data_IF_995454423107
#
_entry.id   IF_995454423107
#
_cell.length_a   1.000
_cell.length_b   1.000
_cell.length_c   1.000
_cell.angle_alpha   90.00
_cell.angle_beta   90.00
_cell.angle_gamma   90.00
#
_symmetry.space_group_name_H-M   'P 1'
#
loop_
_entity.id
_entity.type
_entity.pdbx_description
1 polymer ?
#
# COMPACT_ATOMS: atom_id res chain seq x y z
N UNK A 1 32.70 -15.94 -25.00
CA UNK A 1 31.55 -16.39 -24.84
C UNK A 1 30.58 -16.81 -23.42
N UNK A 2 30.90 -17.66 -22.63
CA UNK A 2 30.72 -17.89 -21.39
C UNK A 2 30.66 -17.06 -20.11
N UNK A 3 31.77 -15.84 -20.30
CA UNK A 3 31.97 -14.88 -19.38
C UNK A 3 31.14 -13.49 -19.69
N UNK A 4 30.89 -13.31 -21.14
CA UNK A 4 30.15 -12.10 -21.55
C UNK A 4 28.49 -12.50 -20.64
N UNK A 5 28.20 -13.84 -20.84
CA UNK A 5 27.19 -14.48 -20.58
C UNK A 5 26.65 -14.80 -19.05
N UNK A 6 27.64 -14.57 -17.96
CA UNK A 6 27.88 -14.67 -16.74
C UNK A 6 27.56 -12.95 -16.65
N UNK A 7 27.96 -12.25 -16.99
CA UNK A 7 28.31 -10.99 -16.96
C UNK A 7 27.03 -10.04 -16.70
N UNK A 8 26.01 -10.89 -17.81
CA UNK A 8 24.53 -10.22 -18.31
C UNK A 8 23.54 -11.02 -17.36
N UNK A 9 23.68 -12.08 -16.82
CA UNK A 9 23.40 -12.26 -15.87
C UNK A 9 23.65 -11.96 -14.45
N UNK A 10 24.87 -11.89 -13.91
CA UNK A 10 24.78 -11.07 -12.96
C UNK A 10 23.99 -9.65 -12.78
N UNK A 11 24.35 -8.93 -14.39
CA UNK A 11 23.69 -7.84 -14.33
C UNK A 11 21.97 -7.36 -14.34
N UNK A 12 21.48 -8.64 -15.12
CA UNK A 12 20.22 -9.29 -14.43
C UNK A 12 19.54 -9.40 -13.12
N UNK A 13 20.21 -9.88 -12.16
CA UNK A 13 19.93 -10.68 -10.90
C UNK A 13 20.03 -9.12 -10.49
N UNK A 14 21.26 -8.08 -10.48
CA UNK A 14 21.49 -6.77 -9.79
C UNK A 14 20.12 -6.10 -9.67
N UNK A 15 19.70 -6.27 -11.08
CA UNK A 15 18.74 -4.99 -11.91
C UNK A 15 17.24 -5.32 -10.96
N UNK A 16 16.73 -7.17 -11.25
CA UNK A 16 16.32 -7.44 -10.55
C UNK A 16 15.84 -7.42 -9.32
N UNK A 17 17.20 -7.22 -8.26
CA UNK A 17 16.96 -6.85 -6.47
C UNK A 17 16.99 -5.75 -6.32
N UNK A 18 17.48 -4.70 -7.11
CA UNK A 18 16.90 -2.88 -6.74
C UNK A 18 15.65 -2.86 -7.03
N UNK A 19 14.97 -3.53 -7.96
CA UNK A 19 13.19 -3.17 -8.27
C UNK A 19 12.79 -3.73 -7.43
N UNK A 20 13.33 -5.53 -6.78
CA UNK A 20 12.51 -5.87 -5.30
C UNK A 20 12.57 -4.72 -3.99
N UNK A 21 13.71 -4.49 -3.98
CA UNK A 21 14.21 -3.20 -2.94
C UNK A 21 13.12 -2.19 -2.77
N UNK A 22 13.31 -1.51 -4.30
CA UNK A 22 11.82 -0.41 -4.53
C UNK A 22 10.50 -0.87 -4.14
N UNK A 23 9.99 -2.03 -4.80
CA UNK A 23 9.21 -2.30 -4.57
C UNK A 23 8.51 -2.80 -3.10
N UNK A 24 9.84 -3.62 -2.29
CA UNK A 24 9.26 -3.32 -0.46
C UNK A 24 9.01 -2.12 0.14
N UNK A 25 9.69 -0.76 -0.57
CA UNK A 25 9.95 0.00 -0.06
C UNK A 25 8.49 1.08 -0.35
N UNK A 26 7.84 0.66 -1.47
CA UNK A 26 6.82 1.44 -1.63
C UNK A 26 5.38 0.99 -1.26
N UNK A 27 5.68 -0.64 -0.84
CA UNK A 27 4.58 -1.37 -0.40
C UNK A 27 4.65 -0.81 1.48
N UNK A 28 5.65 -0.81 1.71
CA UNK A 28 5.76 -0.48 3.46
C UNK A 28 4.79 1.33 3.09
N UNK A 29 5.45 1.94 2.52
CA UNK A 29 4.94 3.20 2.44
C UNK A 29 3.20 3.29 2.33
N UNK A 30 3.10 2.39 1.15
CA UNK A 30 1.30 2.19 0.66
C UNK A 30 0.48 1.22 1.97
N UNK A 31 1.12 0.64 3.30
CA UNK A 31 0.38 -0.28 3.82
C UNK A 31 0.65 0.82 5.25
N UNK A 32 1.32 2.12 5.41
CA UNK A 32 1.39 3.02 6.37
C UNK A 32 0.70 4.30 5.82
N UNK A 33 0.26 4.58 4.99
CA UNK A 33 -0.84 5.48 3.88
C UNK A 33 -2.43 4.76 4.60
N UNK A 34 -2.50 3.37 4.03
CA UNK A 34 -3.61 2.19 4.54
C UNK A 34 -4.23 2.89 6.06
N UNK A 35 -3.23 2.55 7.19
CA UNK A 35 -3.16 2.25 8.35
C UNK A 35 -3.67 3.70 8.79
N UNK A 36 -3.18 4.98 7.97
CA UNK A 36 -3.81 6.13 8.35
C UNK A 36 -4.96 6.62 8.10
N UNK A 37 -5.91 6.08 6.57
CA UNK A 37 -7.27 5.69 6.64
C UNK A 37 -7.75 5.36 7.48
N UNK A 38 -7.59 3.91 7.90
CA UNK A 38 -8.44 3.41 8.81
C UNK A 38 -8.60 4.00 9.88
N UNK A 39 -7.40 4.78 10.59
CA UNK A 39 -7.91 5.47 11.56
C UNK A 39 -8.61 6.69 11.50
N UNK A 40 -8.17 7.62 10.52
CA UNK A 40 -9.28 8.62 10.03
C UNK A 40 -11.03 7.75 9.89
N UNK A 41 -11.14 6.49 8.82
CA UNK A 41 -12.53 5.53 8.90
C UNK A 41 -13.02 5.81 10.25
N UNK A 42 -12.26 4.74 11.08
CA UNK A 42 -12.69 4.53 12.65
C UNK A 42 -13.95 6.16 13.46
N UNK A 43 -12.69 7.40 13.12
CA UNK A 43 -12.92 8.60 13.69
C UNK A 43 -14.24 9.28 13.09
N UNK A 44 -14.05 8.83 11.57
CA UNK A 44 -15.78 9.34 10.96
C UNK A 44 -17.14 8.39 11.44
N UNK A 45 -16.65 7.49 11.19
CA UNK A 45 -17.71 6.36 11.93
C UNK A 45 -18.42 6.89 12.97
N UNK A 46 -17.24 6.86 14.09
CA UNK A 46 -17.76 7.66 15.10
C UNK A 46 -18.47 8.47 15.08
N UNK A 47 -17.82 9.10 14.36
CA UNK A 47 -19.03 10.76 14.64
C UNK A 47 -20.05 10.68 13.96
N UNK A 48 -20.32 9.66 12.94
CA UNK A 48 -21.50 9.63 12.34
C UNK A 48 -22.61 8.55 13.25
N UNK A 49 -22.26 8.26 14.10
CA UNK A 49 -22.91 7.22 15.27
C UNK A 49 -23.71 8.35 15.91
N UNK A 50 -22.63 9.33 16.79
CA UNK A 50 -23.04 10.33 17.27
C UNK A 50 -23.95 11.11 16.27
N UNK A 51 -23.77 11.16 15.09
CA UNK A 51 -25.07 12.13 14.26
C UNK A 51 -26.44 11.25 14.50
N UNK A 52 -26.18 10.00 14.62
CA UNK A 52 -27.16 9.19 14.35
C UNK A 52 -28.21 9.21 15.63
N UNK A 53 -27.80 9.62 16.90
CA UNK A 53 -27.86 9.18 18.65
C UNK A 53 -28.30 10.72 18.41
N UNK A 54 -28.20 11.69 17.96
CA UNK A 54 -28.67 13.35 18.32
C UNK A 54 -29.65 13.96 18.76
N UNK A 55 -29.85 14.61 19.91
CA UNK A 55 -31.13 14.74 20.03
C UNK A 55 -31.84 16.07 18.84
N UNK A 56 -33.45 15.77 19.35
CA UNK A 56 -33.88 16.83 18.30
C UNK A 56 -33.43 18.15 18.38
N UNK A 57 -33.85 19.45 17.86
CA UNK A 57 -33.28 20.33 17.69
C UNK A 57 -31.45 20.88 18.20
N UNK A 58 -30.91 19.82 18.32
CA UNK A 58 -29.89 19.69 18.64
C UNK A 58 -28.93 20.97 17.72
N UNK A 59 -27.85 22.01 18.26
CA UNK A 59 -27.38 22.70 17.29
C UNK A 59 -26.13 22.25 17.06
N UNK A 60 -25.49 22.45 15.76
CA UNK A 60 -23.75 21.80 15.22
C UNK A 60 -22.81 23.31 15.18
N UNK A 61 -22.20 22.81 15.66
CA UNK A 61 -20.59 23.70 15.26
C UNK A 61 -19.30 22.99 14.39
N UNK A 62 -19.17 23.69 13.60
CA UNK A 62 -17.99 23.39 13.20
C UNK A 62 -16.73 23.92 13.66
N UNK A 63 -15.57 23.77 14.21
CA UNK A 63 -14.33 24.51 14.21
C UNK A 63 -13.86 25.05 12.95
N UNK A 64 -13.13 25.98 12.45
CA UNK A 64 -12.89 26.87 11.11
C UNK A 64 -11.50 27.42 11.94
N UNK A 65 -10.79 27.14 12.08
CA UNK A 65 -9.44 27.72 12.53
C UNK A 65 -9.57 28.19 14.36
N UNK A 66 -9.64 29.26 14.54
CA UNK A 66 -9.52 29.87 15.87
C UNK A 66 -11.49 29.71 16.13
N UNK A 67 -12.47 29.35 15.29
CA UNK A 67 -13.89 30.48 15.54
C UNK A 67 -14.99 28.83 15.24
N UNK A 68 -15.95 28.79 16.15
CA UNK A 68 -16.81 27.87 16.05
C UNK A 68 -17.71 28.67 15.34
N UNK A 69 -18.25 27.93 13.97
CA UNK A 69 -19.07 28.44 12.96
C UNK A 69 -20.18 27.43 12.46
N UNK A 70 -21.37 27.95 13.36
CA UNK A 70 -22.76 27.07 13.50
C UNK A 70 -22.90 26.07 11.59
N UNK A 71 -23.59 25.26 11.77
CA UNK A 71 -23.93 24.74 10.88
C UNK A 71 -25.23 24.06 10.84
N UNK A 72 -25.90 24.15 9.63
CA UNK A 72 -26.77 23.12 9.66
C UNK A 72 -26.84 21.36 9.67
N UNK A 73 -27.61 20.76 10.54
CA UNK A 73 -27.56 19.78 11.24
C UNK A 73 -27.40 18.60 10.09
N UNK A 74 -28.22 18.93 8.42
CA UNK A 74 -28.40 17.73 7.29
C UNK A 74 -27.39 17.95 6.99
N UNK A 75 -26.62 19.27 6.54
CA UNK A 75 -25.53 19.26 5.76
C UNK A 75 -23.96 19.04 6.47
N UNK A 76 -24.20 18.97 7.81
CA UNK A 76 -23.02 18.55 8.89
C UNK A 76 -23.34 17.18 8.44
N UNK A 77 -24.16 16.29 8.78
CA UNK A 77 -24.46 14.93 8.13
C UNK A 77 -24.28 14.21 6.76
N UNK A 78 -24.29 15.31 5.75
CA UNK A 78 -24.21 14.75 4.55
C UNK A 78 -22.22 14.93 4.18
N UNK A 79 -22.09 15.91 4.78
CA UNK A 79 -20.26 15.64 4.97
C UNK A 79 -19.88 14.86 5.16
N UNK A 80 -20.48 14.24 6.74
CA UNK A 80 -19.41 13.08 7.21
C UNK A 80 -19.71 11.80 6.42
N UNK A 81 -20.95 11.28 5.79
CA UNK A 81 -21.44 10.38 5.15
C UNK A 81 -20.52 10.69 4.02
N UNK A 82 -20.32 11.29 3.10
CA UNK A 82 -19.58 11.74 1.94
C UNK A 82 -18.09 11.68 2.09
N UNK A 83 -17.78 11.67 3.14
CA UNK A 83 -15.96 11.92 3.90
C UNK A 83 -16.13 10.09 4.17
N UNK A 84 -16.97 9.27 4.61
CA UNK A 84 -16.81 8.04 4.90
C UNK A 84 -16.87 7.03 3.74
N UNK A 85 -17.42 7.61 3.21
CA UNK A 85 -17.59 7.07 1.39
C UNK A 85 -16.03 7.18 1.24
N UNK A 86 -15.77 8.49 0.53
CA UNK A 86 -14.38 8.74 -0.32
C UNK A 86 -13.33 8.04 0.24
N UNK A 87 -13.03 8.00 1.88
CA UNK A 87 -12.29 6.99 3.08
C UNK A 87 -12.15 5.67 2.71
N UNK A 88 -13.59 5.02 2.74
CA UNK A 88 -13.86 3.57 2.22
C UNK A 88 -12.97 3.18 0.74
N UNK A 89 -13.28 4.45 -0.13
CA UNK A 89 -12.92 3.77 -1.59
C UNK A 89 -11.76 3.78 -1.57
N UNK A 90 -11.36 4.72 -0.65
CA UNK A 90 -9.66 4.72 -0.70
C UNK A 90 -9.14 3.61 -0.15
N UNK A 91 -9.41 3.15 1.02
CA UNK A 91 -8.84 1.96 1.54
C UNK A 91 -8.83 0.58 0.52
N UNK A 92 -10.46 0.59 -0.32
CA UNK A 92 -10.17 -0.90 -1.16
C UNK A 92 -9.45 -0.11 -2.41
N UNK A 93 -9.09 0.80 -2.37
CA UNK A 93 -7.71 1.33 -3.45
C UNK A 93 -6.39 0.95 -3.42
N UNK A 94 -6.37 1.15 -1.70
CA UNK A 94 -5.31 0.77 -1.17
C UNK A 94 -4.87 -0.96 -0.82
N UNK A 95 -6.06 -1.35 -0.98
CA UNK A 95 -5.71 -3.00 -0.43
C UNK A 95 -5.57 -3.29 -2.16
N UNK A 96 -5.96 -2.95 -3.23
CA UNK A 96 -5.82 -3.78 -4.49
C UNK A 96 -4.52 -3.41 -4.62
N UNK A 97 -3.80 -2.27 -4.42
CA UNK A 97 -2.70 -1.83 -4.41
C UNK A 97 -1.88 -2.56 -3.84
N UNK A 98 -1.56 -3.04 -2.21
CA UNK A 98 -1.10 -3.71 -1.65
C UNK A 98 -1.20 -5.10 -2.26
N UNK A 99 -2.14 -5.69 -2.58
CA UNK A 99 -2.09 -7.01 -3.01
C UNK A 99 -1.26 -7.17 -4.40
N UNK A 100 -1.66 -6.29 -5.36
CA UNK A 100 -0.75 -5.89 -6.75
C UNK A 100 0.92 -6.34 -6.24
N UNK A 101 1.11 -4.97 -5.22
CA UNK A 101 2.84 -5.12 -5.23
C UNK A 101 3.05 -6.34 -4.43
N UNK A 102 2.32 -6.91 -3.39
CA UNK A 102 2.55 -8.44 -3.14
C UNK A 102 2.90 -9.29 -4.17
N UNK A 103 2.13 -9.28 -5.20
CA UNK A 103 1.79 -10.52 -6.32
C UNK A 103 3.54 -9.59 -6.97
N UNK A 104 3.99 -8.90 -7.56
CA UNK A 104 4.78 -8.60 -7.93
C UNK A 104 6.25 -8.78 -7.26
N UNK A 105 5.94 -8.61 -5.97
CA UNK A 105 7.23 -9.01 -5.14
C UNK A 105 7.47 -10.20 -4.93
N UNK A 106 6.46 -11.16 -5.19
CA UNK A 106 6.45 -12.70 -5.03
C UNK A 106 6.71 -12.95 -6.80
N UNK A 107 6.38 -12.74 -7.67
CA UNK A 107 7.21 -12.83 -8.94
C UNK A 107 8.49 -12.37 -9.27
N UNK A 108 8.99 -11.33 -8.08
CA UNK A 108 10.46 -10.58 -8.37
C UNK A 108 11.35 -11.83 -7.70
N UNK A 109 10.74 -12.23 -6.37
CA UNK A 109 11.70 -12.89 -5.21
C UNK A 109 11.54 -14.63 -5.94
N UNK A 110 11.34 -15.47 -7.11
CA UNK A 110 11.03 -16.55 -7.60
C UNK A 110 12.30 -16.29 -9.25
N UNK A 111 12.04 -14.99 -9.43
CA UNK A 111 13.16 -14.44 -10.86
C UNK A 111 14.29 -14.74 -9.66
N UNK A 112 14.35 -14.19 -8.74
CA UNK A 112 15.87 -14.25 -7.95
C UNK A 112 16.83 -15.13 -7.56
N UNK A 113 15.54 -16.25 -6.85
CA UNK A 113 15.84 -17.54 -7.03
C UNK A 113 16.43 -18.45 -8.17
N UNK A 114 15.46 -18.22 -9.33
CA UNK A 114 16.15 -18.83 -10.37
C UNK A 114 17.41 -18.13 -10.97
N UNK A 115 17.76 -17.03 -11.13
CA UNK A 115 19.16 -16.52 -11.56
C UNK A 115 19.89 -16.65 -10.31
N UNK A 116 19.55 -16.80 -8.81
CA UNK A 116 21.08 -17.46 -8.15
C UNK A 116 20.76 -18.75 -7.93
N UNK A 117 20.36 -19.89 -7.95
CA UNK A 117 20.59 -21.43 -8.91
C UNK A 117 20.95 -21.26 -10.33
N UNK A 118 20.62 -20.70 -11.37
CA UNK A 118 21.53 -20.98 -12.46
C UNK A 118 22.83 -20.24 -12.40
N UNK A 119 23.36 -19.68 -11.36
CA UNK A 119 24.63 -19.08 -11.10
C UNK A 119 25.51 -20.14 -10.41
N UNK A 120 24.73 -20.73 -9.73
CA UNK A 120 25.67 -21.68 -8.72
C UNK A 120 25.36 -22.97 -10.05
N UNK A 121 24.54 -23.40 -10.54
CA UNK A 121 24.82 -24.55 -11.42
C UNK A 121 25.78 -24.29 -12.32
N UNK A 122 26.10 -23.17 -13.31
CA UNK A 122 27.44 -22.48 -13.82
C UNK A 122 28.45 -22.33 -13.22
N UNK A 123 28.71 -22.39 -12.08
CA UNK A 123 29.37 -22.16 -11.27
C UNK A 123 30.43 -23.49 -9.94
N UNK A 124 29.46 -24.67 -10.99
CA UNK A 124 30.02 -26.04 -10.21
C UNK A 124 31.13 -26.54 -10.98
N UNK A 125 32.06 -27.01 -10.98
CA UNK A 125 33.17 -27.36 -11.98
C UNK A 125 32.33 -28.79 -12.67
N UNK A 126 32.39 -28.88 -14.25
CA UNK A 126 31.94 -29.77 -14.78
C UNK A 126 32.49 -31.10 -14.03
N UNK A 127 32.39 -31.79 -13.40
CA UNK A 127 32.81 -32.89 -12.51
C UNK A 127 33.46 -33.92 -13.91
N UNK A 128 34.94 -33.93 -13.92
CA UNK A 128 35.13 -34.59 -14.45
C UNK A 128 35.35 -36.16 -14.74
N UNK A 129 34.46 -36.19 -15.88
CA UNK A 129 34.35 -37.82 -16.39
C UNK A 129 35.39 -38.23 -16.96
N UNK A 130 36.27 -38.81 -16.21
CA UNK A 130 36.96 -40.32 -16.01
C UNK A 130 36.20 -41.26 -16.61
#
# INVERSE_FOLDING_TARGET
AKEKEAAAAKQKFEKELETFKALQESLQKTMEGRMSLVSQQSETSLVKEEFDSIEEGAVIYKLVGPVMVKQNLDDAKANVEKRLEYITGELERSDKLIADKEKEMQEKQQALVRLQQAAQEAALPAAEGE
#
